data_IF_571482204733
#
_entry.id   IF_571482204733
#
_cell.length_a   1.000
_cell.length_b   1.000
_cell.length_c   1.000
_cell.angle_alpha   90.00
_cell.angle_beta   90.00
_cell.angle_gamma   90.00
#
_symmetry.space_group_name_H-M   'P 1'
#
loop_
_entity.id
_entity.type
_entity.pdbx_description
1 polymer ?
#
# COMPACT_ATOMS: atom_id res chain seq x y z
N UNK A 1 33.48 -31.59 14.36
CA UNK A 1 33.75 -31.27 13.06
C UNK A 1 35.10 -31.80 12.71
N UNK A 2 35.32 -32.85 11.36
CA UNK A 2 36.43 -33.01 11.32
C UNK A 2 36.91 -31.70 10.32
N UNK A 3 38.28 -31.27 10.66
CA UNK A 3 39.26 -30.42 9.54
C UNK A 3 39.49 -31.28 8.33
N UNK A 4 39.67 -32.07 7.47
CA UNK A 4 39.32 -32.37 6.61
C UNK A 4 38.24 -32.14 5.74
N UNK A 5 38.27 -31.52 4.60
CA UNK A 5 37.28 -30.83 3.99
C UNK A 5 36.27 -32.50 2.95
N UNK A 6 37.08 -33.68 2.65
CA UNK A 6 36.65 -34.81 1.99
C UNK A 6 35.70 -35.55 2.95
N UNK A 7 36.34 -35.39 4.45
CA UNK A 7 35.28 -35.72 5.66
C UNK A 7 34.32 -35.17 5.82
N UNK A 8 33.70 -33.76 5.35
CA UNK A 8 32.92 -33.19 5.51
C UNK A 8 31.70 -33.21 4.44
N UNK A 9 31.91 -33.72 3.76
CA UNK A 9 31.06 -34.36 2.40
C UNK A 9 29.85 -35.63 3.37
N UNK A 10 30.46 -36.55 3.89
CA UNK A 10 30.04 -37.58 4.99
C UNK A 10 28.98 -37.02 6.08
N UNK A 11 29.51 -36.06 6.48
CA UNK A 11 28.86 -35.26 7.46
C UNK A 11 27.47 -34.68 7.06
N UNK A 12 27.57 -34.12 5.52
CA UNK A 12 26.24 -33.76 5.36
C UNK A 12 25.46 -34.85 4.61
N UNK A 13 26.48 -35.86 4.08
CA UNK A 13 25.50 -36.89 3.74
C UNK A 13 25.00 -37.66 4.84
N UNK A 14 25.24 -37.93 5.93
CA UNK A 14 24.45 -38.66 7.63
C UNK A 14 23.46 -37.67 7.92
N UNK A 15 23.76 -36.00 7.76
CA UNK A 15 22.60 -34.81 8.04
C UNK A 15 21.41 -35.60 7.21
N UNK A 16 21.67 -35.69 5.92
CA UNK A 16 20.56 -35.75 4.70
C UNK A 16 20.03 -37.04 5.26
N UNK A 17 20.77 -38.51 6.00
CA UNK A 17 20.13 -40.05 5.85
C UNK A 17 18.81 -39.40 7.02
N UNK A 18 19.68 -38.56 8.02
CA UNK A 18 18.85 -38.54 9.46
C UNK A 18 17.85 -37.44 8.83
N UNK A 19 17.60 -36.65 8.47
CA UNK A 19 16.36 -35.92 8.14
C UNK A 19 15.31 -36.57 7.25
N UNK A 20 16.35 -37.68 6.41
CA UNK A 20 15.15 -38.58 5.20
C UNK A 20 14.12 -39.27 6.06
N UNK A 21 15.22 -40.30 7.18
CA UNK A 21 14.50 -41.09 7.59
C UNK A 21 13.66 -40.51 8.63
N UNK A 22 13.66 -39.39 9.27
CA UNK A 22 13.33 -38.52 10.38
C UNK A 22 11.35 -38.51 9.37
N UNK A 23 11.63 -37.77 8.15
CA UNK A 23 10.56 -37.14 7.19
C UNK A 23 9.43 -38.89 6.71
N UNK A 24 10.51 -39.85 6.45
CA UNK A 24 9.91 -41.45 6.38
C UNK A 24 8.65 -41.58 7.35
N UNK A 25 9.43 -41.52 8.57
CA UNK A 25 9.30 -41.75 9.48
C UNK A 25 7.66 -41.37 9.86
N UNK A 26 7.65 -39.79 9.99
CA UNK A 26 6.76 -38.70 9.95
C UNK A 26 5.60 -38.95 9.11
N UNK A 27 5.77 -38.76 7.44
CA UNK A 27 4.98 -38.35 6.49
C UNK A 27 4.56 -39.96 5.69
N UNK A 28 5.19 -40.77 5.96
CA UNK A 28 5.20 -42.20 5.18
C UNK A 28 4.50 -43.97 6.49
N UNK A 29 4.00 -44.41 5.76
CA UNK A 29 3.82 -45.33 6.68
C UNK A 29 4.48 -46.72 6.36
N UNK A 30 4.75 -47.59 7.68
CA UNK A 30 6.01 -48.23 7.77
C UNK A 30 5.59 -49.68 6.45
N UNK A 31 6.98 -49.77 6.14
CA UNK A 31 7.20 -50.25 4.94
C UNK A 31 6.54 -50.00 3.43
N UNK A 32 6.18 -48.61 3.48
CA UNK A 32 5.99 -48.15 2.06
C UNK A 32 7.69 -47.78 1.91
N UNK A 33 7.61 -47.18 -0.25
CA UNK A 33 8.91 -47.29 -0.85
C UNK A 33 9.55 -45.66 -0.05
N UNK A 34 10.81 -45.60 0.60
CA UNK A 34 10.92 -44.50 1.21
C UNK A 34 11.01 -43.23 -0.05
N UNK A 35 11.04 -42.69 0.95
CA UNK A 35 10.85 -41.07 0.21
C UNK A 35 12.16 -40.58 -0.19
N UNK A 36 12.84 -40.12 -1.22
CA UNK A 36 13.93 -39.50 -0.91
C UNK A 36 13.88 -37.77 -1.51
N UNK A 37 15.08 -37.02 -1.45
CA UNK A 37 14.54 -35.63 -2.08
C UNK A 37 15.27 -35.50 -3.46
N UNK A 38 14.34 -34.81 -4.00
CA UNK A 38 14.96 -34.86 -5.39
C UNK A 38 16.01 -33.71 -6.01
N UNK A 39 16.80 -32.20 -5.09
CA UNK A 39 16.86 -31.72 -4.72
C UNK A 39 17.68 -31.87 -3.00
N UNK A 40 19.26 -31.71 -3.08
CA UNK A 40 19.55 -31.36 -1.43
C UNK A 40 20.93 -30.89 -1.93
N UNK A 41 21.05 -29.53 -0.94
CA UNK A 41 22.34 -28.52 -1.01
C UNK A 41 22.75 -28.36 -0.19
N UNK A 42 23.78 -28.75 0.34
CA UNK A 42 24.52 -28.58 1.53
C UNK A 42 25.88 -27.54 1.60
N UNK A 43 25.93 -26.50 2.59
CA UNK A 43 26.87 -25.75 2.66
C UNK A 43 27.15 -25.51 4.10
N UNK A 44 28.76 -25.94 4.31
CA UNK A 44 29.11 -26.07 5.56
C UNK A 44 30.08 -24.42 6.39
N UNK A 45 30.03 -24.47 7.39
CA UNK A 45 31.46 -23.39 7.90
C UNK A 45 31.73 -24.27 9.26
N UNK A 46 33.08 -23.63 9.65
CA UNK A 46 33.71 -24.35 10.69
C UNK A 46 33.03 -24.87 12.01
N UNK A 47 31.54 -24.45 12.15
CA UNK A 47 30.89 -25.18 12.97
C UNK A 47 29.33 -25.55 12.62
N UNK A 48 28.99 -25.39 11.58
CA UNK A 48 27.27 -25.13 11.25
C UNK A 48 27.21 -25.96 9.81
N UNK A 49 26.01 -26.77 9.52
CA UNK A 49 26.13 -27.13 8.39
C UNK A 49 24.50 -26.47 8.12
N UNK A 50 24.65 -25.91 7.21
CA UNK A 50 23.24 -25.36 6.83
C UNK A 50 22.94 -25.91 4.87
N UNK A 51 21.56 -26.49 4.89
CA UNK A 51 21.10 -27.09 4.06
C UNK A 51 20.00 -27.03 3.91
N UNK A 52 19.09 -27.00 2.59
CA UNK A 52 17.70 -27.25 1.87
C UNK A 52 17.91 -28.69 1.03
N UNK A 53 16.39 -29.63 1.47
CA UNK A 53 16.24 -31.11 0.93
C UNK A 53 14.88 -30.56 0.04
N UNK A 54 14.50 -30.76 -1.32
CA UNK A 54 13.57 -30.51 -2.21
C UNK A 54 13.00 -31.76 -1.90
N UNK A 55 11.88 -31.95 -1.93
CA UNK A 55 10.69 -33.33 -2.04
C UNK A 55 9.83 -32.80 -3.23
N UNK A 56 9.21 -33.49 -4.38
CA UNK A 56 7.97 -33.33 -4.64
C UNK A 56 7.24 -34.38 -5.44
N UNK A 57 6.30 -34.93 -5.15
CA UNK A 57 4.42 -35.39 -5.16
C UNK A 57 4.39 -34.98 -6.49
N UNK A 58 3.95 -36.27 -7.60
CA UNK A 58 2.74 -35.90 -8.60
C UNK A 58 1.47 -36.84 -8.06
N UNK A 59 0.47 -36.57 -8.41
CA UNK A 59 -0.68 -37.59 -8.15
C UNK A 59 -0.13 -38.32 -8.81
N UNK A 60 -0.39 -40.11 -8.66
CA UNK A 60 -0.02 -40.99 -9.02
C UNK A 60 1.42 -41.44 -9.17
N UNK A 61 2.45 -41.08 -8.28
CA UNK A 61 4.00 -40.97 -8.19
C UNK A 61 3.71 -42.31 -7.53
N UNK A 62 4.97 -43.39 -7.48
CA UNK A 62 4.93 -44.94 -6.96
C UNK A 62 5.58 -44.98 -5.46
N UNK A 63 6.47 -43.25 -5.28
CA UNK A 63 7.09 -42.67 -4.11
C UNK A 63 6.22 -41.55 -3.55
N UNK A 64 5.18 -41.54 -2.38
CA UNK A 64 4.50 -40.56 -2.10
C UNK A 64 4.28 -40.67 -0.23
N UNK A 65 4.12 -39.50 -0.15
CA UNK A 65 3.84 -39.54 1.65
C UNK A 65 2.69 -39.81 2.03
N UNK A 66 2.15 -41.13 2.43
CA UNK A 66 1.17 -42.36 2.07
C UNK A 66 0.19 -41.96 3.29
N UNK A 67 1.06 -41.88 4.75
CA UNK A 67 0.54 -41.50 6.08
C UNK A 67 -0.54 -40.26 5.99
N UNK A 68 0.85 -39.20 5.53
CA UNK A 68 0.28 -37.61 5.59
C UNK A 68 -1.01 -37.62 4.67
N UNK A 69 -0.89 -38.33 3.29
CA UNK A 69 -1.88 -38.43 2.36
C UNK A 69 -3.38 -38.91 2.38
N UNK A 70 -3.23 -40.28 3.86
CA UNK A 70 -4.07 -40.97 4.50
C UNK A 70 -4.98 -40.07 5.46
N UNK A 71 -4.12 -39.39 6.41
CA UNK A 71 -4.27 -38.65 7.54
C UNK A 71 -5.32 -36.80 6.85
N UNK A 72 -5.01 -36.71 5.38
CA UNK A 72 -5.84 -35.73 5.03
C UNK A 72 -7.33 -36.19 4.07
N UNK A 73 -7.41 -37.59 4.14
CA UNK A 73 -8.64 -38.14 3.44
C UNK A 73 -9.84 -38.49 4.30
N UNK A 74 -9.33 -38.29 5.59
CA UNK A 74 -9.89 -38.62 6.68
C UNK A 74 -11.19 -37.88 7.06
N UNK A 75 -12.46 -37.49 7.60
CA UNK A 75 -13.47 -36.65 7.70
C UNK A 75 -12.89 -36.60 8.83
N UNK A 76 -12.65 -35.05 9.28
CA UNK A 76 -12.46 -33.77 10.34
C UNK A 76 -13.45 -34.98 11.52
N UNK A 77 -12.94 -35.57 12.58
CA UNK A 77 -13.97 -36.17 13.58
C UNK A 77 -12.90 -35.45 14.64
N UNK A 78 -13.32 -34.63 15.57
CA UNK A 78 -12.92 -33.90 16.74
C UNK A 78 -12.65 -34.95 17.84
N UNK A 79 -11.81 -36.26 18.25
CA UNK A 79 -12.05 -37.07 19.16
C UNK A 79 -10.93 -36.80 19.77
N UNK A 80 -10.53 -36.70 20.99
CA UNK A 80 -9.32 -36.52 21.96
C UNK A 80 -9.42 -37.83 22.39
N UNK A 81 -7.65 -38.60 22.10
CA UNK A 81 -7.51 -40.04 22.55
C UNK A 81 -6.34 -39.45 23.16
N UNK A 82 -5.52 -40.41 23.79
CA UNK A 82 -4.62 -40.29 24.95
C UNK A 82 -3.21 -40.69 24.38
N UNK A 83 -2.17 -39.22 24.86
CA UNK A 83 -0.92 -39.69 24.11
C UNK A 83 -0.26 -40.58 24.87
N UNK A 84 0.37 -42.04 24.75
CA UNK A 84 1.59 -42.27 25.06
C UNK A 84 2.83 -42.01 24.48
N UNK A 85 3.16 -40.81 24.54
CA UNK A 85 4.82 -40.63 24.32
C UNK A 85 5.72 -41.23 25.41
N UNK A 86 6.94 -41.60 24.78
CA UNK A 86 7.97 -42.01 25.59
C UNK A 86 8.68 -40.82 25.14
N UNK A 87 8.17 -39.65 26.06
CA UNK A 87 8.91 -38.03 25.89
C UNK A 87 10.39 -38.27 25.71
N UNK A 88 10.95 -37.97 24.18
CA UNK A 88 11.71 -37.04 23.90
C UNK A 88 11.45 -35.96 24.76
N UNK A 89 11.65 -34.94 25.76
CA UNK A 89 10.84 -33.36 25.96
C UNK A 89 11.40 -32.91 25.19
N UNK A 90 11.18 -32.64 23.92
CA UNK A 90 10.82 -31.51 23.18
C UNK A 90 10.14 -30.57 23.79
N UNK A 91 11.08 -29.65 24.90
CA UNK A 91 10.51 -28.52 25.49
C UNK A 91 10.09 -27.58 24.87
N UNK A 92 8.77 -27.18 24.30
CA UNK A 92 8.48 -26.30 23.98
C UNK A 92 8.77 -24.95 24.52
N UNK A 93 9.47 -24.01 23.72
CA UNK A 93 9.92 -23.18 24.36
C UNK A 93 8.80 -22.45 24.88
N UNK A 94 8.35 -22.11 25.80
CA UNK A 94 7.55 -21.32 26.85
C UNK A 94 7.43 -19.57 26.00
N UNK A 95 6.53 -19.30 25.64
CA UNK A 95 6.32 -18.29 24.70
C UNK A 95 5.74 -16.76 25.97
N UNK A 96 6.20 -15.83 25.45
CA UNK A 96 5.92 -14.90 26.08
C UNK A 96 5.36 -13.57 25.10
N UNK A 97 4.38 -12.47 25.37
CA UNK A 97 4.49 -11.28 24.66
C UNK A 97 5.49 -10.60 25.22
N UNK A 98 5.59 -9.73 23.79
CA UNK A 98 6.74 -8.11 24.18
C UNK A 98 7.11 -7.88 23.11
N UNK A 99 8.10 -6.85 22.97
CA UNK A 99 8.36 -5.87 21.82
C UNK A 99 9.56 -5.74 21.49
N UNK A 100 9.62 -5.21 20.48
CA UNK A 100 10.61 -4.45 19.97
C UNK A 100 11.63 -3.28 19.37
N UNK A 101 12.38 -2.79 19.85
CA UNK A 101 13.06 -1.20 19.42
C UNK A 101 14.27 -1.11 18.27
N UNK A 102 13.19 -0.68 17.12
CA UNK A 102 14.65 -0.93 16.37
C UNK A 102 14.61 0.35 16.25
N UNK A 103 15.88 0.86 15.86
CA UNK A 103 16.82 2.22 15.14
C UNK A 103 17.15 1.77 13.54
N UNK A 104 16.75 1.90 12.65
CA UNK A 104 17.43 2.05 11.31
C UNK A 104 17.71 3.17 10.79
N UNK A 105 19.00 3.75 10.50
CA UNK A 105 20.28 4.61 9.36
C UNK A 105 20.21 4.10 8.61
N UNK A 106 19.51 5.38 7.91
CA UNK A 106 19.50 5.07 6.23
C UNK A 106 20.68 6.01 5.65
N UNK A 107 21.86 5.26 5.05
CA UNK A 107 22.99 6.79 4.94
C UNK A 107 22.78 6.91 3.14
N UNK A 108 22.95 8.12 2.84
CA UNK A 108 22.93 8.41 1.49
C UNK A 108 24.12 9.27 0.95
N UNK A 109 24.56 8.13 0.01
CA UNK A 109 26.06 8.70 -0.01
C UNK A 109 25.87 9.50 -1.42
N UNK A 110 27.06 10.05 -2.01
CA UNK A 110 26.83 10.88 -3.55
C UNK A 110 26.07 11.74 -3.66
N UNK A 111 24.94 12.26 -2.56
CA UNK A 111 23.99 13.65 -2.32
C UNK A 111 24.73 14.45 -2.67
N UNK A 112 25.07 15.27 -3.67
CA UNK A 112 25.75 16.55 -4.22
C UNK A 112 24.86 17.66 -4.94
N UNK A 113 23.79 18.66 -4.36
CA UNK A 113 23.98 19.19 -3.39
C UNK A 113 23.59 18.32 -1.80
N UNK A 114 24.17 17.95 -0.68
CA UNK A 114 23.09 17.87 0.20
C UNK A 114 21.97 18.18 0.95
N UNK A 115 20.70 17.52 0.93
CA UNK A 115 19.34 18.02 1.01
C UNK A 115 19.38 18.50 2.34
N UNK A 116 18.30 19.99 2.64
CA UNK A 116 18.67 20.46 3.82
C UNK A 116 17.50 19.33 4.42
N UNK A 117 18.04 19.46 6.25
CA UNK A 117 16.80 18.79 7.07
C UNK A 117 15.49 18.74 6.97
N UNK A 118 14.98 20.02 6.51
CA UNK A 118 13.71 20.59 6.44
C UNK A 118 13.22 19.47 4.95
N UNK A 119 13.51 19.72 3.56
CA UNK A 119 13.74 18.88 2.77
C UNK A 119 13.15 17.65 3.05
N UNK A 120 14.23 16.86 3.74
CA UNK A 120 14.16 15.37 4.28
C UNK A 120 12.92 15.55 5.07
N UNK A 121 13.02 15.78 6.27
CA UNK A 121 12.13 15.30 7.10
C UNK A 121 10.61 15.76 6.37
N UNK A 122 10.63 17.02 5.37
CA UNK A 122 9.21 16.91 5.16
C UNK A 122 9.08 16.03 4.10
N UNK A 123 9.74 15.45 3.39
CA UNK A 123 9.48 13.98 2.23
C UNK A 123 8.83 13.03 3.22
N UNK A 124 9.92 13.01 4.14
CA UNK A 124 9.76 11.28 4.83
C UNK A 124 7.75 11.78 5.57
N UNK A 125 7.87 13.04 5.86
CA UNK A 125 6.76 13.00 6.46
C UNK A 125 5.44 12.99 5.62
N UNK A 126 5.45 13.19 4.29
CA UNK A 126 4.46 13.77 3.31
C UNK A 126 4.48 11.73 3.10
N UNK A 127 5.27 10.82 3.06
CA UNK A 127 5.56 9.39 2.69
C UNK A 127 4.99 8.79 3.97
N UNK A 128 5.25 9.20 5.44
CA UNK A 128 4.51 8.76 6.66
C UNK A 128 2.57 9.04 6.50
N UNK A 129 2.49 10.04 5.99
CA UNK A 129 1.21 10.44 6.24
C UNK A 129 0.31 9.75 4.82
N UNK A 130 0.83 9.13 4.04
CA UNK A 130 -0.09 8.37 2.86
C UNK A 130 0.40 6.97 3.05
N UNK A 131 1.48 6.31 3.78
CA UNK A 131 1.38 5.01 4.09
C UNK A 131 1.73 4.70 5.10
N UNK A 132 1.63 5.19 6.35
CA UNK A 132 1.80 4.73 7.76
C UNK A 132 0.44 3.64 8.12
N UNK A 133 -0.76 4.08 7.29
CA UNK A 133 -1.84 2.81 7.44
C UNK A 133 -1.71 1.70 7.10
N UNK A 134 -0.93 1.93 5.87
CA UNK A 134 -0.33 0.52 5.15
C UNK A 134 0.56 -0.40 5.99
N UNK A 135 1.23 -0.01 7.27
CA UNK A 135 2.31 -0.70 8.21
C UNK A 135 1.19 -1.88 9.17
N UNK A 136 2.07 -2.40 9.33
CA UNK A 136 1.32 -3.81 10.23
C UNK A 136 0.85 -3.17 11.49
N UNK A 137 -0.09 -3.10 12.15
CA UNK A 137 -0.58 -2.63 13.32
C UNK A 137 -0.03 -2.65 14.70
N UNK A 138 1.26 -3.60 14.03
CA UNK A 138 2.21 -3.96 15.13
C UNK A 138 3.03 -3.01 15.24
N UNK A 139 3.66 -2.46 14.36
CA UNK A 139 4.59 -1.52 14.09
C UNK A 139 3.95 -0.18 14.07
N UNK A 140 4.88 0.68 15.15
CA UNK A 140 4.49 2.13 14.77
C UNK A 140 5.97 2.97 14.83
N UNK A 141 5.87 3.81 14.39
CA UNK A 141 7.29 4.83 14.24
C UNK A 141 7.42 5.81 15.33
N UNK A 142 8.38 5.92 16.18
CA UNK A 142 8.54 6.48 16.81
C UNK A 142 8.97 7.66 16.68
N UNK A 143 10.18 7.93 15.98
CA UNK A 143 10.68 8.89 15.76
C UNK A 143 11.51 8.78 14.23
N UNK A 144 12.04 9.81 13.74
CA UNK A 144 12.26 10.48 12.48
C UNK A 144 13.44 11.65 12.69
N UNK A 145 14.79 11.53 12.56
CA UNK A 145 15.72 12.22 12.32
C UNK A 145 16.66 11.90 11.12
N UNK A 146 17.34 13.10 10.89
CA UNK A 146 18.23 13.79 9.46
C UNK A 146 19.71 13.89 10.59
N UNK A 147 20.63 13.57 9.94
CA UNK A 147 22.52 13.58 10.21
C UNK A 147 23.04 14.26 9.08
N UNK A 148 23.37 15.78 8.95
CA UNK A 148 24.47 15.83 7.72
C UNK A 148 26.16 14.79 7.97
N UNK A 149 26.46 14.18 7.42
CA UNK A 149 27.50 13.15 7.48
C UNK A 149 28.64 14.05 6.86
N UNK A 150 28.51 14.47 5.81
CA UNK A 150 29.36 14.96 5.18
C UNK A 150 28.69 16.44 4.24
N UNK A 151 29.65 16.48 3.13
CA UNK A 151 28.94 17.57 2.46
C UNK A 151 28.65 17.06 0.66
N UNK A 152 28.74 15.55 1.17
CA UNK A 152 28.25 15.04 -0.06
C UNK A 152 27.37 13.37 0.65
N UNK A 153 27.23 13.55 1.60
CA UNK A 153 26.21 12.03 2.33
C UNK A 153 25.46 13.08 3.77
N UNK A 154 24.34 12.17 3.64
CA UNK A 154 23.42 12.17 4.94
C UNK A 154 23.12 11.13 5.83
N UNK A 155 22.33 11.21 6.21
CA UNK A 155 21.65 9.67 6.71
C UNK A 155 19.75 10.11 7.48
N UNK A 156 19.34 9.22 7.10
CA UNK A 156 17.83 9.29 7.75
C UNK A 156 17.57 8.24 8.39
N UNK A 157 17.25 8.86 9.40
CA UNK A 157 17.31 7.80 11.22
C UNK A 157 15.88 7.32 11.84
N UNK A 158 15.27 6.45 11.19
CA UNK A 158 13.92 5.82 12.05
C UNK A 158 14.51 4.74 13.05
N UNK A 159 12.86 5.46 14.20
CA UNK A 159 12.91 4.67 15.29
C UNK A 159 11.78 4.08 15.31
N UNK A 160 11.54 3.05 15.51
CA UNK A 160 10.16 1.95 15.49
C UNK A 160 10.44 1.39 16.42
N UNK A 161 8.81 1.62 17.38
CA UNK A 161 8.44 0.46 18.01
C UNK A 161 7.67 -0.78 17.66
N UNK A 162 7.85 -2.00 17.55
CA UNK A 162 6.74 -3.35 17.23
C UNK A 162 6.40 -4.30 18.70
N UNK A 163 4.79 -3.89 18.75
CA UNK A 163 4.16 -4.95 19.31
C UNK A 163 4.21 -6.42 19.42
N UNK A 164 3.57 -6.68 20.62
CA UNK A 164 2.93 -8.12 20.33
C UNK A 164 3.83 -9.56 19.84
N UNK A 165 4.86 -8.96 20.04
CA UNK A 165 5.63 -10.23 19.24
C UNK A 165 6.29 -11.47 20.29
N UNK A 166 5.29 -12.55 20.20
CA UNK A 166 5.89 -13.82 20.25
C UNK A 166 7.49 -14.34 20.38
N UNK A 167 7.92 -14.53 21.51
CA UNK A 167 9.22 -14.76 21.82
C UNK A 167 9.35 -15.57 22.56
N UNK A 168 10.72 -16.83 22.60
CA UNK A 168 10.72 -17.64 23.44
C UNK A 168 10.89 -17.07 25.09
N UNK A 169 10.77 -17.22 25.95
CA UNK A 169 11.09 -17.14 27.35
C UNK A 169 12.70 -16.90 27.91
N UNK A 170 13.43 -17.56 27.01
CA UNK A 170 14.64 -18.14 27.10
C UNK A 170 15.28 -17.17 25.91
N UNK A 171 16.20 -15.84 26.43
CA UNK A 171 16.62 -14.63 25.58
C UNK A 171 17.58 -15.36 24.68
N UNK A 172 18.49 -16.38 25.02
CA UNK A 172 19.54 -17.08 23.91
C UNK A 172 18.77 -17.49 22.58
N UNK A 173 17.59 -17.96 22.86
CA UNK A 173 16.83 -18.75 21.96
C UNK A 173 15.81 -17.68 20.94
N UNK A 174 16.45 -16.67 20.89
CA UNK A 174 15.61 -15.49 19.99
C UNK A 174 16.02 -15.21 18.90
N UNK A 175 16.73 -16.05 18.34
CA UNK A 175 17.42 -15.53 17.01
C UNK A 175 16.34 -15.49 15.73
N UNK A 176 15.59 -16.53 15.76
CA UNK A 176 14.56 -16.42 14.97
C UNK A 176 13.23 -15.41 15.08
N UNK A 177 12.56 -14.66 16.29
CA UNK A 177 12.11 -13.90 16.73
C UNK A 177 12.65 -12.93 16.41
N UNK A 178 14.32 -12.79 16.71
CA UNK A 178 14.82 -11.16 15.91
C UNK A 178 15.32 -11.21 14.45
N UNK A 179 15.11 -12.18 13.76
CA UNK A 179 15.11 -12.23 12.40
C UNK A 179 13.38 -11.77 11.59
N UNK A 180 12.48 -12.28 12.33
CA UNK A 180 11.16 -11.61 11.65
C UNK A 180 10.92 -10.54 12.51
N UNK A 181 11.42 -10.07 13.39
CA UNK A 181 11.80 -8.48 13.88
C UNK A 181 12.28 -7.75 12.50
N UNK A 182 13.36 -8.10 12.41
CA UNK A 182 14.28 -7.43 11.40
C UNK A 182 13.43 -7.39 9.91
N UNK A 183 12.68 -8.74 9.37
CA UNK A 183 11.68 -8.52 8.03
C UNK A 183 10.65 -7.85 8.21
N UNK A 184 10.15 -7.53 9.66
CA UNK A 184 9.13 -6.67 9.76
C UNK A 184 9.49 -5.02 9.47
N UNK A 185 10.52 -4.67 10.29
CA UNK A 185 11.08 -3.69 9.67
C UNK A 185 11.58 -3.46 8.63
N UNK A 186 12.31 -4.32 7.63
CA UNK A 186 12.49 -4.04 6.66
C UNK A 186 11.11 -3.57 5.56
N UNK A 187 10.15 -5.06 5.97
CA UNK A 187 8.74 -4.34 5.21
C UNK A 187 8.43 -3.01 5.70
N UNK A 188 8.15 -2.44 6.72
CA UNK A 188 7.83 -1.46 7.03
C UNK A 188 8.97 -0.25 6.19
N UNK A 189 9.73 -0.13 6.34
CA UNK A 189 10.65 0.52 5.68
C UNK A 189 10.24 0.86 4.24
N UNK A 190 10.43 -0.29 3.12
CA UNK A 190 9.93 -0.57 2.21
C UNK A 190 8.21 -0.44 1.10
N UNK A 191 7.47 -0.29 2.51
CA UNK A 191 6.23 0.63 2.41
C UNK A 191 6.05 1.99 2.33
N UNK A 192 6.97 2.50 3.42
CA UNK A 192 7.13 3.91 3.73
C UNK A 192 8.14 4.35 2.33
N UNK A 193 9.11 3.87 1.99
CA UNK A 193 9.85 5.14 0.85
C UNK A 193 9.64 4.24 -0.64
N UNK A 194 9.25 2.92 -0.72
CA UNK A 194 8.94 2.95 -2.43
C UNK A 194 7.78 2.37 -2.67
N UNK A 195 7.79 2.02 -3.59
CA UNK A 195 6.16 1.94 -4.46
C UNK A 195 5.64 0.37 -4.04
N UNK A 196 4.25 -0.21 -4.11
CA UNK A 196 4.38 -1.58 -3.70
C UNK A 196 4.71 -2.37 -4.60
N UNK A 197 5.44 -3.30 -4.83
CA UNK A 197 6.49 -4.60 -5.83
C UNK A 197 7.49 -4.18 -5.84
N UNK A 198 8.43 -3.34 -5.07
CA UNK A 198 9.54 -2.59 -5.57
C UNK A 198 10.22 -3.82 -4.54
N UNK A 199 11.83 -3.37 -4.79
CA UNK A 199 12.72 -4.54 -4.49
C UNK A 199 12.61 -4.50 -2.97
N UNK A 200 13.06 -5.47 -1.84
CA UNK A 200 13.23 -5.27 -0.80
C UNK A 200 13.94 -4.56 -0.19
N UNK A 201 14.57 -3.45 0.64
CA UNK A 201 15.48 -2.44 1.21
C UNK A 201 16.11 -3.56 2.55
N UNK A 202 16.91 -4.17 1.98
CA UNK A 202 18.15 -4.76 2.64
C UNK A 202 19.07 -4.21 3.62
N UNK A 203 18.70 -4.63 4.97
CA UNK A 203 20.22 -3.99 5.61
C UNK A 203 21.68 -4.37 5.28
N UNK A 204 22.60 -3.51 5.21
CA UNK A 204 23.84 -4.07 5.33
C UNK A 204 24.68 -4.31 6.54
N UNK A 205 24.18 -4.26 7.61
CA UNK A 205 24.25 -4.46 8.70
C UNK A 205 23.46 -4.33 9.60
N UNK A 206 23.11 -5.40 10.80
CA UNK A 206 21.94 -5.72 11.66
C UNK A 206 22.78 -6.17 12.73
N UNK A 207 21.92 -5.55 14.18
CA UNK A 207 22.58 -6.29 15.68
C UNK A 207 21.37 -6.23 16.39
N UNK A 208 21.09 -7.47 17.26
CA UNK A 208 19.59 -7.93 18.07
C UNK A 208 20.23 -7.83 18.96
N UNK A 209 19.77 -7.24 20.44
CA UNK A 209 20.08 -7.60 21.93
C UNK A 209 18.80 -7.88 22.39
N UNK A 210 18.61 -8.87 22.99
CA UNK A 210 17.45 -9.24 23.80
C UNK A 210 17.63 -9.05 25.47
N UNK A 211 16.51 -8.52 26.33
CA UNK A 211 16.52 -8.84 27.24
C UNK A 211 14.81 -9.25 27.99
N UNK A 212 14.67 -9.29 28.88
CA UNK A 212 13.57 -10.28 29.59
C UNK A 212 12.58 -10.23 28.34
N UNK A 213 11.94 -8.95 28.35
CA UNK A 213 10.56 -8.92 27.38
C UNK A 213 10.35 -8.10 26.37
N UNK A 214 12.18 -7.88 25.83
CA UNK A 214 11.93 -6.90 24.70
C UNK A 214 13.31 -7.34 23.95
N UNK A 215 13.47 -6.84 22.48
CA UNK A 215 14.29 -7.01 22.02
C UNK A 215 14.87 -5.17 21.00
N UNK A 216 16.25 -5.45 21.39
CA UNK A 216 16.50 -3.71 20.79
C UNK A 216 17.69 -4.02 19.48
N UNK A 217 17.03 -3.76 18.35
CA UNK A 217 17.74 -3.76 16.92
C UNK A 217 18.25 -2.02 16.43
N UNK A 218 19.40 -2.23 16.10
CA UNK A 218 20.08 -1.98 15.18
C UNK A 218 20.52 -2.32 13.88
N UNK A 219 19.78 -1.28 12.91
CA UNK A 219 20.23 -1.56 11.37
C UNK A 219 20.92 -0.41 10.18
N UNK A 220 21.40 -0.81 9.41
CA UNK A 220 22.21 0.13 9.11
C UNK A 220 22.25 0.03 7.46
N UNK A 221 21.58 0.93 6.60
CA UNK A 221 21.59 1.08 5.01
C UNK A 221 22.04 1.95 4.42
N UNK A 222 23.16 1.20 3.29
CA UNK A 222 23.71 2.31 2.67
C UNK A 222 23.20 2.70 1.15
N UNK A 223 23.53 3.90 0.45
CA UNK A 223 22.79 4.02 -0.47
C UNK A 223 23.76 4.96 -1.64
N UNK A 224 24.42 4.27 -2.60
CA UNK A 224 24.43 5.12 -3.76
C UNK A 224 24.49 5.63 -5.05
N UNK A 225 24.27 6.28 -5.54
CA UNK A 225 24.11 7.35 -6.51
C UNK A 225 24.14 5.75 -7.75
N UNK A 226 22.93 5.13 -8.30
CA UNK A 226 23.08 4.43 -9.61
C UNK A 226 22.77 2.78 -9.18
N UNK A 227 22.53 2.98 -7.58
CA UNK A 227 22.45 1.64 -6.88
C UNK A 227 21.03 1.09 -7.35
N UNK A 228 20.76 -0.31 -7.65
CA UNK A 228 19.64 -1.27 -8.32
C UNK A 228 18.70 -1.03 -7.46
N UNK A 229 18.80 -1.01 -5.84
CA UNK A 229 17.75 -1.12 -5.02
C UNK A 229 18.02 0.55 -3.97
N UNK A 230 17.35 0.74 -3.65
CA UNK A 230 16.92 2.18 -3.67
C UNK A 230 15.46 2.58 -2.87
N UNK A 231 15.62 3.40 -2.14
CA UNK A 231 14.28 4.28 -1.84
C UNK A 231 13.47 5.10 -2.95
N UNK A 232 13.20 4.50 -3.79
CA UNK A 232 12.63 5.49 -4.93
C UNK A 232 12.05 6.77 -4.61
N UNK A 233 10.71 5.90 -3.70
CA UNK A 233 9.72 7.26 -3.38
C UNK A 233 9.80 8.26 -2.91
N UNK A 234 11.32 8.19 -1.59
CA UNK A 234 11.56 8.94 -1.30
C UNK A 234 12.06 9.88 -1.67
N UNK A 235 13.28 9.17 -2.72
CA UNK A 235 13.91 9.84 -3.26
C UNK A 235 13.09 10.63 -4.76
N UNK A 236 12.31 10.37 -5.06
CA UNK A 236 11.19 11.60 -5.71
C UNK A 236 10.86 12.26 -4.98
N UNK A 237 9.82 11.97 -3.98
CA UNK A 237 9.65 13.33 -2.70
C UNK A 237 10.56 14.22 -2.74
N UNK A 238 11.64 13.76 -2.86
CA UNK A 238 12.89 15.25 -2.57
C UNK A 238 13.04 15.99 -3.56
N UNK A 239 12.59 15.14 -4.90
CA UNK A 239 12.34 15.93 -5.97
C UNK A 239 11.54 17.03 -6.63
N UNK A 240 10.54 16.51 -5.37
CA UNK A 240 9.62 17.98 -5.99
C UNK A 240 9.69 19.47 -5.20
N UNK A 241 9.69 20.21 -5.66
CA UNK A 241 9.76 21.72 -5.48
C UNK A 241 8.82 22.21 -4.23
N UNK A 242 9.43 22.03 -2.85
CA UNK A 242 8.90 22.31 -1.76
C UNK A 242 8.73 24.08 -1.85
N UNK A 243 7.19 24.66 -1.51
CA UNK A 243 7.15 26.50 -1.47
C UNK A 243 7.49 26.31 -0.34
N UNK A 244 9.00 26.95 0.03
CA UNK A 244 9.56 27.49 1.04
C UNK A 244 8.39 28.47 1.99
N UNK A 245 8.07 28.06 2.97
CA UNK A 245 7.16 29.18 3.62
C UNK A 245 8.44 29.30 4.92
N UNK A 246 9.16 29.89 5.01
CA UNK A 246 10.31 30.33 5.99
C UNK A 246 9.73 30.61 7.44
N UNK A 247 9.88 29.77 8.61
CA UNK A 247 9.70 29.61 9.76
C UNK A 247 11.17 30.20 10.55
N UNK A 248 10.78 31.16 11.29
CA UNK A 248 12.22 31.92 11.75
C UNK A 248 12.28 31.16 12.88
N UNK A 249 13.64 30.63 12.72
CA UNK A 249 14.34 29.50 13.87
C UNK A 249 14.19 30.51 15.25
N UNK A 250 13.55 29.78 16.32
CA UNK A 250 14.26 29.98 17.37
C UNK A 250 14.42 28.99 18.14
N UNK A 251 16.04 28.27 18.67
CA UNK A 251 16.15 27.51 19.51
C UNK A 251 16.25 27.74 21.30
N UNK A 252 14.95 27.14 21.50
CA UNK A 252 14.57 26.55 23.01
C UNK A 252 13.72 25.69 22.58
N UNK A 253 14.27 24.31 23.83
CA UNK A 253 13.84 23.07 23.74
C UNK A 253 11.84 23.39 24.62
N UNK A 254 11.08 23.27 23.88
CA UNK A 254 9.78 23.57 23.99
C UNK A 254 9.26 21.88 24.05
N UNK A 255 8.84 21.29 24.77
CA UNK A 255 8.01 20.40 24.61
C UNK A 255 6.85 20.36 24.07
N UNK A 256 6.68 19.58 23.01
CA UNK A 256 5.71 19.34 21.95
C UNK A 256 4.68 18.85 22.38
N UNK A 257 3.39 20.14 23.24
CA UNK A 257 1.97 19.43 23.08
C UNK A 257 1.73 18.83 21.49
N UNK A 258 1.44 17.41 21.63
CA UNK A 258 0.62 17.09 20.60
C UNK A 258 -0.59 17.49 19.97
N UNK A 259 -0.48 18.36 18.95
CA UNK A 259 -2.10 19.29 18.54
C UNK A 259 -3.15 18.09 18.86
N UNK A 260 -4.54 18.83 19.16
CA UNK A 260 -5.66 17.96 19.70
C UNK A 260 -5.89 18.15 18.45
N UNK A 261 -6.49 17.12 17.62
CA UNK A 261 -7.43 16.72 16.48
C UNK A 261 -8.52 16.64 16.70
N UNK A 262 -9.40 17.15 15.69
CA UNK A 262 -10.98 17.04 15.90
C UNK A 262 -11.01 16.18 14.54
N UNK A 263 -12.68 16.14 14.21
CA UNK A 263 -12.92 15.57 12.96
C UNK A 263 -13.86 17.14 12.51
N UNK A 264 -13.64 17.45 11.22
CA UNK A 264 -14.50 17.77 10.45
C UNK A 264 -14.67 18.02 8.79
N UNK A 265 -14.77 18.54 7.88
CA UNK A 265 -15.13 18.80 6.85
C UNK A 265 -14.63 19.55 5.97
N UNK A 266 -14.37 19.41 4.53
CA UNK A 266 -14.28 20.37 3.70
C UNK A 266 -15.20 20.19 2.53
N UNK A 267 -15.07 21.95 1.78
CA UNK A 267 -16.33 22.27 0.80
C UNK A 267 -15.20 22.50 0.23
N UNK A 268 -14.95 22.05 -1.33
CA UNK A 268 -14.16 22.33 -2.18
C UNK A 268 -14.89 22.69 -3.61
N UNK A 269 -14.75 23.94 -4.00
CA UNK A 269 -14.42 23.98 -5.28
C UNK A 269 -13.90 23.70 -6.45
N UNK A 270 -13.98 22.95 -7.31
CA UNK A 270 -13.50 22.68 -8.59
C UNK A 270 -13.24 23.44 -9.69
N UNK A 271 -12.80 24.55 -10.47
CA UNK A 271 -12.88 25.05 -11.73
C UNK A 271 -12.16 24.54 -12.67
N UNK A 272 -12.85 23.67 -13.49
CA UNK A 272 -12.04 23.39 -14.76
C UNK A 272 -12.05 23.95 -16.36
N UNK A 273 -11.08 24.68 -16.45
CA UNK A 273 -11.17 25.66 -17.74
C UNK A 273 -10.83 25.11 -19.09
N UNK A 274 -11.29 25.18 -19.82
CA UNK A 274 -10.90 24.85 -21.50
C UNK A 274 -10.81 25.61 -22.22
N UNK A 275 -9.74 25.75 -22.37
CA UNK A 275 -9.20 27.10 -23.88
C UNK A 275 -9.26 26.50 -24.72
N UNK A 276 -9.36 27.36 -26.27
CA UNK A 276 -8.95 26.22 -27.35
C UNK A 276 -10.26 25.79 -28.04
N UNK A 277 -11.40 25.67 -27.62
CA UNK A 277 -12.75 24.57 -27.75
C UNK A 277 -13.78 25.33 -29.02
N UNK A 278 -13.05 25.36 -29.91
CA UNK A 278 -13.80 25.28 -31.37
C UNK A 278 -14.61 24.46 -32.45
N UNK A 279 -15.85 24.56 -32.44
CA UNK A 279 -16.56 25.81 -31.43
C UNK A 279 -16.74 25.17 -29.91
N UNK A 280 -16.83 25.61 -29.05
CA UNK A 280 -17.72 25.80 -27.70
C UNK A 280 -18.73 24.61 -27.64
N UNK A 281 -18.81 23.44 -26.32
CA UNK A 281 -19.79 22.67 -26.74
C UNK A 281 -20.87 23.29 -25.57
N UNK A 282 -22.53 22.48 -26.25
CA UNK A 282 -23.31 22.92 -25.30
C UNK A 282 -23.37 22.59 -23.97
N UNK A 283 -24.22 23.41 -23.57
CA UNK A 283 -24.31 22.99 -21.77
C UNK A 283 -24.63 21.86 -21.36
N UNK A 284 -25.84 21.37 -22.49
CA UNK A 284 -26.71 20.08 -22.18
C UNK A 284 -25.49 19.31 -22.31
N UNK A 285 -24.48 19.27 -23.72
CA UNK A 285 -23.50 18.39 -23.93
C UNK A 285 -22.42 17.77 -22.83
N UNK A 286 -22.12 18.99 -22.26
CA UNK A 286 -21.17 19.06 -21.17
C UNK A 286 -21.69 18.67 -20.23
N UNK A 287 -22.60 18.45 -19.31
CA UNK A 287 -23.60 18.13 -18.19
C UNK A 287 -23.75 16.80 -18.65
N UNK A 288 -24.48 16.44 -20.01
CA UNK A 288 -24.68 14.72 -20.02
C UNK A 288 -23.54 14.43 -19.91
N UNK A 289 -22.33 14.40 -20.47
CA UNK A 289 -21.17 13.55 -20.24
C UNK A 289 -20.52 13.55 -19.04
N UNK A 290 -20.82 14.43 -18.38
CA UNK A 290 -20.33 14.26 -16.54
C UNK A 290 -21.36 13.41 -15.88
N UNK A 291 -22.29 13.54 -16.54
CA UNK A 291 -23.33 12.59 -15.27
C UNK A 291 -23.47 11.08 -16.11
N UNK A 292 -22.93 11.07 -17.23
CA UNK A 292 -22.19 10.09 -17.47
C UNK A 292 -21.14 9.12 -16.85
N UNK A 293 -19.92 10.01 -17.00
CA UNK A 293 -19.16 9.65 -16.09
C UNK A 293 -19.23 9.66 -14.68
N UNK A 294 -19.89 10.49 -13.94
CA UNK A 294 -20.69 10.13 -12.66
C UNK A 294 -21.58 8.77 -12.16
N UNK A 295 -22.13 8.44 -13.43
CA UNK A 295 -22.89 7.34 -13.21
C UNK A 295 -21.80 6.07 -13.06
N UNK A 296 -21.16 6.09 -14.30
CA UNK A 296 -20.28 4.46 -14.11
C UNK A 296 -18.92 4.79 -12.94
N UNK A 297 -18.23 5.91 -12.50
CA UNK A 297 -16.90 6.52 -11.55
C UNK A 297 -17.20 7.03 -9.70
N UNK A 298 -18.51 7.44 -9.87
CA UNK A 298 -18.86 8.45 -8.34
C UNK A 298 -18.76 6.63 -7.70
N UNK A 299 -19.26 5.35 -7.51
CA UNK A 299 -18.38 4.30 -6.63
C UNK A 299 -17.08 4.09 -6.27
N UNK A 300 -15.99 4.69 -7.58
CA UNK A 300 -15.07 4.21 -7.40
C UNK A 300 -14.11 6.06 -6.61
N UNK A 301 -14.72 6.83 -6.09
CA UNK A 301 -14.17 7.75 -4.84
C UNK A 301 -13.92 7.30 -4.11
N UNK A 302 -13.29 8.28 -3.46
CA UNK A 302 -13.12 7.63 -1.60
C UNK A 302 -14.50 7.83 -1.24
N UNK A 303 -15.13 7.09 0.26
CA UNK A 303 -15.82 7.07 0.23
C UNK A 303 -16.56 8.08 1.33
N UNK A 304 -15.18 9.29 1.38
CA UNK A 304 -15.40 10.12 2.20
C UNK A 304 -15.71 11.25 1.69
N UNK A 305 -15.74 11.30 -0.10
CA UNK A 305 -15.60 12.66 -1.19
C UNK A 305 -17.21 12.08 -1.64
N UNK A 306 -18.08 13.63 -1.44
CA UNK A 306 -19.10 13.66 -2.39
C UNK A 306 -19.43 14.58 -3.32
N UNK A 307 -19.49 14.47 -4.95
CA UNK A 307 -20.23 15.46 -5.27
C UNK A 307 -21.67 16.26 -5.32
N UNK A 308 -21.39 17.26 -5.17
CA UNK A 308 -22.67 17.53 -4.23
C UNK A 308 -23.46 18.95 -5.47
N UNK A 309 -22.67 19.30 -6.44
CA UNK A 309 -22.76 19.77 -7.65
C UNK A 309 -21.67 20.00 -8.68
N UNK A 310 -22.54 20.23 -10.12
CA UNK A 310 -21.53 20.58 -11.30
C UNK A 310 -22.06 21.53 -11.75
N UNK A 311 -21.30 22.51 -12.38
CA UNK A 311 -22.42 23.48 -13.11
C UNK A 311 -21.27 23.94 -14.38
N UNK A 312 -22.04 24.65 -15.65
CA UNK A 312 -21.13 25.02 -16.83
C UNK A 312 -21.23 26.19 -16.40
N UNK A 313 -20.26 26.72 -17.41
CA UNK A 313 -19.91 28.26 -17.69
C UNK A 313 -19.54 28.57 -18.84
N UNK A 314 -20.15 29.07 -19.81
CA UNK A 314 -19.13 29.69 -21.00
C UNK A 314 -18.62 30.92 -20.87
N UNK A 315 -17.38 30.76 -20.79
CA UNK A 315 -16.54 32.37 -20.64
C UNK A 315 -16.32 32.74 -21.73
N UNK A 316 -15.89 32.50 -23.12
CA UNK A 316 -16.24 33.39 -24.72
C UNK A 316 -16.39 32.14 -25.55
N UNK A 317 -16.04 32.36 -26.27
CA UNK A 317 -16.75 31.99 -27.64
C UNK A 317 -15.81 30.55 -28.68
N UNK A 318 -14.23 30.81 -27.56
CA UNK A 318 -13.64 29.93 -27.96
C UNK A 318 -13.25 29.29 -26.11
N UNK A 319 -13.80 28.95 -25.43
CA UNK A 319 -13.21 28.85 -24.06
C UNK A 319 -15.07 28.45 -23.12
N UNK A 320 -14.39 27.59 -22.46
CA UNK A 320 -16.14 27.16 -21.22
C UNK A 320 -15.13 26.75 -20.05
N UNK A 321 -16.12 26.48 -19.25
CA UNK A 321 -15.55 26.18 -17.62
C UNK A 321 -16.82 24.89 -17.17
N UNK A 322 -16.14 23.82 -16.77
CA UNK A 322 -16.75 23.23 -15.41
C UNK A 322 -16.27 23.37 -14.00
N UNK A 323 -17.49 23.53 -13.39
CA UNK A 323 -17.69 23.88 -11.70
C UNK A 323 -17.90 22.45 -10.96
N UNK A 324 -16.80 21.92 -10.46
CA UNK A 324 -17.16 20.72 -9.47
C UNK A 324 -17.73 21.49 -8.26
N UNK A 325 -18.77 21.34 -7.37
CA UNK A 325 -18.80 21.25 -5.99
C UNK A 325 -18.64 19.92 -5.01
N UNK A 326 -17.37 19.97 -4.24
CA UNK A 326 -17.03 18.72 -3.58
C UNK A 326 -17.50 19.04 -1.56
N UNK A 327 -18.15 17.71 -1.29
CA UNK A 327 -17.58 17.62 0.38
C UNK A 327 -16.79 16.27 0.67
N UNK A 328 -15.94 17.05 1.43
CA UNK A 328 -14.61 16.04 2.16
C UNK A 328 -14.99 15.41 3.54
N UNK A 329 -16.01 14.56 3.95
CA UNK A 329 -16.35 14.31 5.62
C UNK A 329 -15.48 13.46 5.79
N UNK A 330 -15.10 13.88 7.79
CA UNK A 330 -14.45 12.58 8.64
C UNK A 330 -12.63 13.14 7.96
N UNK A 331 -12.74 14.17 7.85
CA UNK A 331 -11.53 14.69 7.87
C UNK A 331 -10.89 14.67 9.28
N UNK A 332 -9.30 14.47 9.68
CA UNK A 332 -8.67 14.70 11.01
C UNK A 332 -8.16 16.26 10.19
N UNK A 333 -7.81 16.89 11.58
CA UNK A 333 -7.56 18.12 11.05
C UNK A 333 -7.20 18.49 13.24
N UNK A 334 -6.09 19.72 12.72
CA UNK A 334 -5.91 20.32 14.43
C UNK A 334 -7.18 21.12 14.52
N UNK A 335 -7.11 21.54 16.11
CA UNK A 335 -8.37 21.78 16.37
C UNK A 335 -8.04 23.63 16.20
N UNK A 336 -6.95 24.43 16.35
CA UNK A 336 -6.38 25.44 15.57
C UNK A 336 -6.05 25.33 14.07
N UNK A 337 -6.97 26.52 13.79
CA UNK A 337 -7.58 26.53 12.08
C UNK A 337 -5.81 26.99 11.28
N UNK A 338 -5.09 27.94 12.24
CA UNK A 338 -3.62 28.08 11.56
C UNK A 338 -2.45 26.79 11.44
N UNK A 339 -3.09 25.77 11.83
CA UNK A 339 -2.00 24.72 12.23
C UNK A 339 -2.71 23.39 10.66
N UNK A 340 -3.71 23.91 9.95
CA UNK A 340 -4.03 23.20 8.95
C UNK A 340 -3.35 23.24 7.65
N UNK A 341 -2.44 23.68 7.52
CA UNK A 341 -1.90 23.64 6.44
C UNK A 341 -1.90 22.35 5.77
N UNK A 342 -1.23 21.14 6.44
CA UNK A 342 -1.55 20.26 5.74
C UNK A 342 -2.10 19.69 5.58
N UNK A 343 -3.53 19.70 6.40
CA UNK A 343 -4.92 19.27 6.64
C UNK A 343 -5.22 19.68 4.89
N UNK A 344 -5.25 20.96 4.37
CA UNK A 344 -5.78 21.95 3.42
C UNK A 344 -5.26 20.95 2.03
N UNK A 345 -3.69 21.03 2.21
CA UNK A 345 -2.68 19.80 1.33
C UNK A 345 -3.55 18.41 1.13
N UNK A 346 -3.86 17.86 1.95
CA UNK A 346 -4.22 16.51 1.88
C UNK A 346 -6.07 16.87 1.20
N UNK A 347 -6.67 17.77 1.61
CA UNK A 347 -8.11 17.86 0.56
C UNK A 347 -7.74 18.02 -0.46
N UNK A 348 -6.75 19.30 -0.91
CA UNK A 348 -6.39 19.33 -2.12
C UNK A 348 -6.00 17.91 -2.85
N UNK A 349 -5.04 16.84 -2.98
CA UNK A 349 -4.59 16.09 -3.17
C UNK A 349 -5.79 15.12 -3.78
N UNK A 350 -6.90 14.76 -2.10
CA UNK A 350 -8.13 14.41 -2.34
C UNK A 350 -9.14 14.91 -3.65
N UNK A 351 -9.08 15.76 -3.90
CA UNK A 351 -10.00 16.59 -4.87
C UNK A 351 -9.43 16.12 -6.19
N UNK A 352 -7.85 16.27 -6.25
CA UNK A 352 -7.25 16.41 -7.45
C UNK A 352 -7.45 14.65 -7.79
N UNK A 353 -7.11 14.15 -7.33
CA UNK A 353 -7.50 12.07 -7.24
C UNK A 353 -9.45 11.87 -7.67
N UNK A 354 -9.91 12.71 -6.99
CA UNK A 354 -11.47 12.64 -7.58
C UNK A 354 -11.48 12.93 -9.00
N UNK A 355 -11.00 14.06 -9.31
CA UNK A 355 -11.59 14.37 -10.54
C UNK A 355 -10.51 13.78 -11.63
N UNK A 356 -9.33 12.70 -11.39
CA UNK A 356 -8.60 12.15 -12.20
C UNK A 356 -9.51 10.76 -12.30
N UNK A 357 -9.99 10.35 -11.29
CA UNK A 357 -10.72 9.10 -10.98
C UNK A 357 -11.70 9.53 -12.07
N UNK A 358 -12.23 10.72 -12.11
CA UNK A 358 -13.89 10.91 -12.44
C UNK A 358 -13.65 11.10 -14.21
N UNK A 359 -12.93 11.76 -14.20
CA UNK A 359 -13.16 12.50 -15.75
C UNK A 359 -11.58 12.22 -16.86
N UNK A 360 -10.44 10.86 -15.94
CA UNK A 360 -9.46 10.82 -16.61
C UNK A 360 -9.61 9.01 -16.62
N UNK A 361 -8.81 7.91 -17.46
CA UNK A 361 -8.86 6.63 -17.67
C UNK A 361 -7.50 6.46 -16.33
N UNK A 362 -7.74 5.29 -15.97
CA UNK A 362 -6.83 4.17 -15.05
C UNK A 362 -5.45 4.39 -15.62
N UNK A 363 -4.39 4.82 -14.48
CA UNK A 363 -2.98 4.94 -15.23
C UNK A 363 -2.58 5.96 -15.82
N UNK A 364 -3.86 7.31 -16.26
CA UNK A 364 -3.52 8.63 -16.75
C UNK A 364 -2.72 9.15 -15.88
N UNK A 365 -2.00 10.00 -16.10
CA UNK A 365 -0.96 11.20 -15.37
C UNK A 365 -1.82 12.20 -14.78
N UNK A 366 -2.20 11.97 -13.50
CA UNK A 366 -3.02 13.08 -12.48
C UNK A 366 -3.30 14.23 -12.72
N UNK A 367 -4.46 15.03 -12.94
CA UNK A 367 -5.06 16.37 -12.77
C UNK A 367 -4.55 17.03 -11.90
N UNK A 368 -3.85 17.84 -11.78
CA UNK A 368 -3.31 19.05 -10.45
C UNK A 368 -3.54 20.53 -10.70
N UNK A 369 -4.04 20.91 -9.88
CA UNK A 369 -4.88 22.30 -10.40
C UNK A 369 -3.43 22.76 -10.19
N UNK A 370 -3.44 24.41 -11.00
CA UNK A 370 -2.75 25.50 -10.96
C UNK A 370 -2.72 26.57 -10.22
N UNK A 371 -3.68 26.56 -9.03
CA UNK A 371 -4.14 27.21 -8.11
C UNK A 371 -4.78 26.84 -7.55
N UNK A 372 -4.34 26.98 -5.95
CA UNK A 372 -5.40 26.60 -4.71
C UNK A 372 -5.15 27.62 -3.71
N UNK A 373 -7.02 27.83 -3.15
CA UNK A 373 -6.77 28.64 -1.78
C UNK A 373 -7.54 28.00 -1.07
N UNK A 374 -7.05 27.49 0.02
CA UNK A 374 -7.89 26.98 1.81
C UNK A 374 -7.61 28.07 2.14
N UNK A 375 -9.01 28.33 2.84
CA UNK A 375 -9.56 28.99 4.14
C UNK A 375 -9.93 28.08 5.24
N UNK A 376 -9.99 28.01 6.68
CA UNK A 376 -10.21 27.01 7.56
C UNK A 376 -10.65 27.99 8.52
N UNK A 377 -12.60 27.28 9.19
CA UNK A 377 -12.94 27.98 10.42
C UNK A 377 -13.33 26.71 11.30
N UNK A 378 -13.44 26.74 12.61
CA UNK A 378 -13.50 25.90 13.33
C UNK A 378 -13.52 24.24 12.95
N UNK A 379 -14.75 23.98 11.95
CA UNK A 379 -14.69 22.58 11.91
C UNK A 379 -14.77 22.39 10.45
N UNK A 380 -14.12 23.00 9.86
CA UNK A 380 -14.35 23.39 8.48
C UNK A 380 -13.42 23.99 7.51
N UNK A 381 -12.77 23.08 6.18
CA UNK A 381 -12.53 23.56 5.30
C UNK A 381 -12.58 24.24 4.08
N UNK A 382 -12.40 25.69 3.40
CA UNK A 382 -13.65 26.04 2.42
C UNK A 382 -12.06 25.88 1.33
N UNK A 383 -12.54 25.42 0.32
CA UNK A 383 -11.44 25.73 -0.35
C UNK A 383 -11.80 26.29 -2.00
N UNK A 384 -11.29 26.35 -2.63
CA UNK A 384 -10.84 26.71 -4.53
C UNK A 384 -9.93 26.70 -5.33
N UNK A 385 -10.22 25.63 -6.05
CA UNK A 385 -9.15 25.04 -7.04
C UNK A 385 -9.13 25.47 -8.59
N UNK A 386 -8.44 25.74 -8.96
CA UNK A 386 -8.22 26.22 -10.39
C UNK A 386 -7.71 25.09 -11.49
N UNK A 387 -8.11 24.84 -12.59
CA UNK A 387 -7.87 23.84 -13.39
C UNK A 387 -7.48 24.64 -14.89
N UNK A 388 -6.78 24.27 -15.37
CA UNK A 388 -7.27 25.08 -16.64
C UNK A 388 -6.15 23.88 -18.08
N UNK A 389 -6.77 23.76 -19.07
CA UNK A 389 -6.25 23.07 -20.36
C UNK A 389 -6.24 23.69 -22.10
N UNK A 390 -5.06 23.41 -22.39
CA UNK A 390 -5.22 23.89 -23.92
C UNK A 390 -5.00 23.01 -24.84
N UNK A 391 -5.39 22.94 -25.91
CA UNK A 391 -5.68 22.04 -26.83
C UNK A 391 -4.13 21.50 -27.16
N UNK A 392 -3.64 20.26 -26.94
CA UNK A 392 -2.66 19.70 -27.25
C UNK A 392 -1.71 19.62 -25.55
N UNK A 393 -2.14 20.09 -24.37
CA UNK A 393 -1.75 19.56 -23.03
C UNK A 393 -1.34 18.12 -23.42
N UNK A 394 -0.32 17.78 -22.78
CA UNK A 394 0.08 16.23 -22.24
C UNK A 394 -1.12 16.14 -21.10
N UNK A 395 -1.27 16.68 -20.48
CA UNK A 395 -2.54 16.49 -19.19
C UNK A 395 -3.53 16.96 -19.27
N UNK A 396 -4.58 16.32 -19.72
CA UNK A 396 -6.03 16.36 -20.17
C UNK A 396 -6.80 15.48 -19.14
N UNK A 397 -8.09 15.90 -19.11
CA UNK A 397 -9.26 15.05 -18.30
C UNK A 397 -9.63 14.32 -20.32
N UNK A 398 -8.80 13.28 -20.15
CA UNK A 398 -9.15 12.42 -21.45
C UNK A 398 -10.87 11.53 -21.65
N UNK A 399 -10.88 11.07 -20.63
CA UNK A 399 -12.41 10.71 -20.38
C UNK A 399 -13.32 11.53 -20.45
N UNK A 400 -13.65 12.11 -20.16
CA UNK A 400 -14.42 13.62 -19.99
C UNK A 400 -14.33 13.88 -22.08
N UNK A 401 -12.75 14.47 -22.35
CA UNK A 401 -12.79 14.84 -23.88
C UNK A 401 -13.40 13.87 -24.81
N UNK A 402 -13.32 12.69 -24.48
CA UNK A 402 -13.64 11.31 -25.24
C UNK A 402 -15.11 11.60 -25.12
N UNK A 403 -15.79 11.48 -23.98
CA UNK A 403 -17.56 11.42 -23.55
C UNK A 403 -18.28 12.80 -24.73
N UNK A 404 -17.14 14.11 -24.45
CA UNK A 404 -18.00 14.94 -25.66
C UNK A 404 -18.19 14.74 -27.21
N UNK A 405 -17.20 14.03 -27.37
CA UNK A 405 -16.86 13.55 -28.87
C UNK A 405 -17.85 12.25 -29.48
N UNK A 406 -18.68 11.44 -28.02
CA UNK A 406 -19.44 10.74 -28.79
C UNK A 406 -20.59 11.77 -29.63
N UNK A 407 -21.09 11.09 -29.95
CA UNK A 407 -22.34 11.07 -30.95
C UNK A 407 -23.84 10.77 -29.94
N UNK A 408 -24.46 11.85 -29.58
CA UNK A 408 -25.52 11.94 -28.75
C UNK A 408 -26.37 11.02 -28.94
N UNK A 409 -26.97 9.64 -28.43
CA UNK A 409 -27.47 8.50 -28.77
C UNK A 409 -28.72 9.19 -28.01
N UNK A 410 -29.77 10.39 -28.84
CA UNK A 410 -31.15 10.49 -27.96
C UNK A 410 -31.93 9.82 -27.90
N UNK A 411 -32.04 8.85 -26.72
CA UNK A 411 -32.56 8.05 -26.10
C UNK A 411 -33.79 9.00 -26.19
N UNK A 412 -34.88 9.03 -26.95
CA UNK A 412 -36.13 9.60 -26.74
C UNK A 412 -37.11 8.66 -26.20
N UNK A 413 -37.34 9.34 -24.99
CA UNK A 413 -38.28 8.58 -24.27
C UNK A 413 -39.61 8.51 -24.77
N UNK A 414 -40.36 8.03 -25.27
CA UNK A 414 -41.69 8.10 -25.97
C UNK A 414 -42.55 8.56 -24.78
N UNK A 415 -43.10 10.17 -24.83
CA UNK A 415 -43.95 10.74 -24.13
C UNK A 415 -45.42 10.16 -24.38
N UNK A 416 -45.47 9.31 -23.55
CA UNK A 416 -46.98 8.51 -24.19
C UNK A 416 -47.88 9.66 -23.56
N UNK A 417 -48.19 10.68 -24.21
CA UNK A 417 -49.56 11.10 -24.57
C UNK A 417 -50.86 10.67 -24.35
N UNK A 418 -51.28 10.13 -23.14
CA UNK A 418 -52.34 9.50 -22.98
C UNK A 418 -53.42 10.50 -23.38
N UNK A 419 -53.84 10.75 -24.86
CA UNK A 419 -55.09 11.37 -24.89
C UNK A 419 -56.38 10.18 -24.68
N UNK A 420 -57.32 10.54 -23.93
CA UNK A 420 -57.83 9.00 -23.59
C UNK A 420 -59.30 9.93 -24.71
N UNK A 421 -59.27 8.29 -25.94
CA UNK A 421 -60.45 8.52 -26.79
C UNK A 421 -60.81 7.08 -26.85
N UNK A 422 -62.57 7.06 -25.86
CA UNK A 422 -63.03 5.98 -25.81
C UNK A 422 -63.57 5.30 -27.40
N UNK A 423 -63.43 4.37 -27.76
CA UNK A 423 -64.15 3.62 -28.45
C UNK A 423 -63.75 2.63 -28.51
N UNK A 424 -64.60 1.05 -28.80
CA UNK A 424 -64.63 -0.06 -28.85
C UNK A 424 -64.27 -1.33 -28.86
N UNK A 425 -63.50 -2.56 -28.62
CA UNK A 425 -62.98 -3.72 -29.10
C UNK A 425 -63.31 -4.48 -30.60
N UNK A 426 -62.68 -5.27 -31.02
CA UNK A 426 -62.57 -6.13 -31.86
C UNK A 426 -61.43 -6.80 -31.52
N UNK A 427 -61.49 -8.30 -30.93
CA UNK A 427 -60.40 -8.85 -31.05
C UNK A 427 -59.61 -9.95 -32.79
N UNK A 428 -59.08 -9.81 -32.70
CA UNK A 428 -58.27 -10.96 -33.47
C UNK A 428 -56.85 -11.17 -32.90
N UNK A 429 -57.07 -12.83 -32.82
CA UNK A 429 -55.79 -14.13 -32.34
C UNK A 429 -55.34 -13.96 -32.84
N UNK A 430 -53.38 -13.84 -32.10
CA UNK A 430 -52.03 -14.28 -32.53
C UNK A 430 -51.61 -15.22 -31.60
N UNK A 431 -51.27 -16.51 -32.02
CA UNK A 431 -49.92 -17.24 -30.68
C UNK A 431 -48.69 -17.09 -31.29
N UNK A 432 -47.87 -16.70 -30.09
CA UNK A 432 -46.41 -17.56 -30.42
C UNK A 432 -45.84 -18.20 -29.27
N UNK A 433 -45.64 -18.98 -29.12
CA UNK A 433 -44.74 -19.87 -28.38
C UNK A 433 -43.53 -19.62 -28.22
N UNK A 434 -42.50 -19.54 -27.52
CA UNK A 434 -41.02 -19.73 -27.63
C UNK A 434 -40.34 -19.85 -26.14
N UNK A 435 -40.00 -20.99 -26.46
CA UNK A 435 -39.53 -21.91 -25.36
C UNK A 435 -37.45 -21.56 -25.42
N UNK A 436 -37.17 -21.64 -24.08
CA UNK A 436 -35.95 -21.09 -24.05
C UNK A 436 -35.20 -21.93 -23.14
N UNK A 437 -34.21 -23.03 -23.78
CA UNK A 437 -33.51 -23.52 -23.00
C UNK A 437 -32.09 -23.40 -22.59
N UNK A 438 -31.61 -23.19 -21.83
CA UNK A 438 -30.07 -22.77 -20.89
C UNK A 438 -29.37 -23.58 -21.18
N UNK A 439 -27.97 -23.33 -21.45
CA UNK A 439 -27.23 -24.42 -21.25
C UNK A 439 -26.01 -23.60 -20.51
#
# INVERSE_FOLDING_TARGET
MPEDPVSRGNTSQKVQDTINNALNTLLNEPGSPTLQPKTSNFTSTSNQINGSMGYSFQNGDVIQPVSFLNELRLPATTTVFPVTTTSVSVTTPKLISGSAVVTSKLVFNSSSPVPSESLVLSAINTLRHSRESQLNESVKIVNVTYEKISETSYAVVFTFNVINISMPEDPVSRGNTSQKVQDTINNALNTLLNEPGSPTLQPKTSNFTSTSNQINGRMGYSFQNGDVIQPVSFLNELLLPTTTTVFPVTTTSVSVTTPKLISGSAVVTGKLVFNSSTPVPSESLVLSAINTLRHSRESQLNESVKIVNVTYEKISETSYAVVFTFNVINISMPEDPVSRGNTSQKVQDTINNALNTLLNEPGSPTLQAKTSNFTSTSNQINGRMGYSFQNGDVIQPVSFLNELHLPTTTTVFPVTTTSVSVTTPKLISGSAVVTSKLV
#
